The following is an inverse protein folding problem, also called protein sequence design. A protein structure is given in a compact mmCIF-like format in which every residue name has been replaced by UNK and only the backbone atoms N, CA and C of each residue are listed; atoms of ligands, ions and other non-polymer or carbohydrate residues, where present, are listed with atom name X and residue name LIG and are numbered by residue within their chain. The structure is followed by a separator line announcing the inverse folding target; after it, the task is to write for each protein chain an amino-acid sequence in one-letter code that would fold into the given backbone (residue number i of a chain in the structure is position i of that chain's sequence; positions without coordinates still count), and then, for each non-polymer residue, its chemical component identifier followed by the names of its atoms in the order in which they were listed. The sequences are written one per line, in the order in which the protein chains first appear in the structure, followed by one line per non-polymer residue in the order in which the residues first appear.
data_IF_340246249569
#
_entry.id   IF_340246249569
#
_cell.length_a   1.000
_cell.length_b   1.000
_cell.length_c   1.000
_cell.angle_alpha   90.00
_cell.angle_beta   90.00
_cell.angle_gamma   90.00
#
_symmetry.space_group_name_H-M   'P 1'
#
loop_
_entity.id
_entity.type
_entity.pdbx_description
1 polymer ?
2 non-polymer ?
3 water ?
#
# COMPACT_ATOMS: atom_id res chain seq x y z
N UNK A 12 -15.35 -19.78 -4.59
CA UNK A 12 -15.42 -20.39 -5.91
C UNK A 12 -14.39 -19.77 -6.86
N UNK A 13 -14.10 -20.48 -7.96
CA UNK A 13 -13.15 -20.03 -8.96
C UNK A 13 -13.79 -20.10 -10.34
N UNK A 14 -13.10 -19.56 -11.33
CA UNK A 14 -13.61 -19.54 -12.68
C UNK A 14 -14.54 -18.40 -13.00
N UNK A 15 -14.56 -17.36 -12.17
CA UNK A 15 -15.42 -16.20 -12.38
C UNK A 15 -14.60 -14.94 -12.26
N UNK A 16 -15.11 -13.87 -12.87
CA UNK A 16 -14.50 -12.55 -12.81
C UNK A 16 -15.60 -11.52 -12.53
N UNK A 17 -15.55 -10.90 -11.36
CA UNK A 17 -16.52 -9.89 -10.96
C UNK A 17 -15.87 -8.52 -11.14
N UNK A 18 -16.06 -7.93 -12.31
CA UNK A 18 -15.48 -6.64 -12.66
C UNK A 18 -16.63 -5.67 -12.85
N UNK A 19 -16.94 -4.89 -11.82
CA UNK A 19 -17.97 -3.88 -11.90
C UNK A 19 -19.37 -4.41 -11.68
N UNK A 20 -19.56 -5.20 -10.64
CA UNK A 20 -20.87 -5.71 -10.29
C UNK A 20 -21.29 -6.93 -11.09
N UNK A 21 -20.85 -7.01 -12.34
CA UNK A 21 -21.22 -8.10 -13.22
C UNK A 21 -20.20 -9.23 -13.12
N UNK A 22 -20.70 -10.47 -13.09
CA UNK A 22 -19.87 -11.65 -13.06
C UNK A 22 -19.74 -12.25 -14.46
N UNK A 23 -18.56 -12.80 -14.74
CA UNK A 23 -18.28 -13.38 -16.05
C UNK A 23 -17.57 -14.71 -15.86
N UNK A 24 -18.20 -15.79 -16.33
CA UNK A 24 -17.55 -17.09 -16.34
C UNK A 24 -16.36 -17.06 -17.29
N UNK A 25 -15.19 -17.47 -16.80
CA UNK A 25 -13.98 -17.33 -17.59
C UNK A 25 -12.97 -18.41 -17.19
N UNK A 26 -12.01 -18.62 -18.09
CA UNK A 26 -10.85 -19.46 -17.84
C UNK A 26 -9.59 -18.66 -18.14
N UNK A 27 -8.43 -19.26 -17.89
CA UNK A 27 -7.18 -18.57 -18.17
C UNK A 27 -6.98 -18.35 -19.67
N UNK A 28 -7.68 -19.11 -20.51
CA UNK A 28 -7.57 -18.92 -21.96
C UNK A 28 -8.30 -17.67 -22.43
N UNK A 29 -9.20 -17.11 -21.62
CA UNK A 29 -9.95 -15.93 -21.99
C UNK A 29 -9.20 -14.63 -21.72
N UNK A 30 -7.96 -14.70 -21.24
CA UNK A 30 -7.18 -13.52 -20.90
C UNK A 30 -5.90 -13.50 -21.73
N UNK A 31 -5.64 -12.37 -22.38
CA UNK A 31 -4.49 -12.21 -23.24
C UNK A 31 -3.34 -11.58 -22.46
N UNK A 32 -2.19 -12.25 -22.46
CA UNK A 32 -1.03 -11.78 -21.70
C UNK A 32 -0.40 -10.60 -22.41
N UNK A 33 -0.41 -9.43 -21.76
CA UNK A 33 0.16 -8.22 -22.32
C UNK A 33 1.55 -7.90 -21.75
N UNK A 34 2.15 -8.83 -21.02
CA UNK A 34 3.50 -8.64 -20.53
C UNK A 34 3.62 -8.61 -19.02
N UNK A 35 4.84 -8.83 -18.53
CA UNK A 35 5.10 -8.81 -17.09
C UNK A 35 5.17 -7.38 -16.58
N UNK A 36 4.62 -7.16 -15.39
CA UNK A 36 4.63 -5.85 -14.75
C UNK A 36 5.62 -5.86 -13.60
N UNK A 37 6.59 -4.96 -13.64
CA UNK A 37 7.58 -4.86 -12.59
C UNK A 37 8.65 -5.92 -12.66
N UNK A 38 9.89 -5.55 -12.35
CA UNK A 38 10.99 -6.50 -12.39
C UNK A 38 11.06 -7.34 -11.12
N UNK A 39 10.89 -6.72 -9.95
CA UNK A 39 10.99 -7.44 -8.69
C UNK A 39 9.66 -7.59 -8.01
N UNK A 40 9.27 -8.84 -7.71
CA UNK A 40 7.92 -9.11 -7.26
C UNK A 40 7.97 -9.98 -6.01
N UNK A 41 6.78 -10.36 -5.55
CA UNK A 41 6.57 -11.49 -4.67
C UNK A 41 5.81 -12.58 -5.41
N UNK A 42 5.97 -12.62 -6.73
CA UNK A 42 5.21 -13.51 -7.59
C UNK A 42 4.89 -12.85 -8.92
N UNK A 43 4.94 -13.61 -10.01
CA UNK A 43 4.79 -13.04 -11.34
C UNK A 43 3.45 -12.35 -11.50
N UNK A 44 3.48 -11.03 -11.70
CA UNK A 44 2.29 -10.21 -11.91
C UNK A 44 2.22 -9.87 -13.39
N UNK A 45 1.17 -10.33 -14.05
CA UNK A 45 0.98 -10.11 -15.48
C UNK A 45 -0.08 -9.04 -15.72
N UNK A 46 0.14 -8.22 -16.74
CA UNK A 46 -0.89 -7.34 -17.28
C UNK A 46 -1.65 -8.12 -18.35
N UNK A 47 -2.94 -8.34 -18.12
CA UNK A 47 -3.73 -9.20 -19.00
C UNK A 47 -5.02 -8.50 -19.41
N UNK A 48 -5.42 -8.72 -20.66
CA UNK A 48 -6.65 -8.14 -21.22
C UNK A 48 -7.70 -9.22 -21.30
N UNK A 49 -8.85 -8.98 -20.67
CA UNK A 49 -9.98 -9.89 -20.74
C UNK A 49 -10.61 -9.78 -22.13
N UNK A 50 -10.51 -10.83 -22.93
CA UNK A 50 -10.97 -10.78 -24.32
C UNK A 50 -12.48 -10.59 -24.41
N UNK A 51 -13.23 -10.99 -23.37
CA UNK A 51 -14.68 -10.94 -23.42
C UNK A 51 -15.24 -9.56 -23.14
N UNK A 52 -14.45 -8.66 -22.54
CA UNK A 52 -14.95 -7.34 -22.19
C UNK A 52 -13.91 -6.24 -22.37
N UNK A 53 -12.75 -6.52 -22.95
CA UNK A 53 -11.72 -5.53 -23.14
C UNK A 53 -11.07 -5.02 -21.88
N UNK A 54 -11.54 -5.45 -20.71
CA UNK A 54 -10.94 -5.01 -19.46
C UNK A 54 -9.51 -5.53 -19.35
N UNK A 55 -8.60 -4.65 -18.96
CA UNK A 55 -7.21 -5.02 -18.71
C UNK A 55 -7.01 -5.10 -17.20
N UNK A 56 -6.58 -6.27 -16.72
CA UNK A 56 -6.48 -6.54 -15.30
C UNK A 56 -5.06 -7.02 -14.99
N UNK A 57 -4.73 -7.02 -13.70
CA UNK A 57 -3.46 -7.52 -13.22
C UNK A 57 -3.66 -8.92 -12.64
N UNK A 58 -2.96 -9.89 -13.20
CA UNK A 58 -3.11 -11.29 -12.83
C UNK A 58 -1.78 -11.78 -12.27
N UNK A 59 -1.79 -12.20 -11.00
CA UNK A 59 -0.62 -12.79 -10.37
C UNK A 59 -0.67 -14.30 -10.54
N UNK A 60 0.42 -14.86 -11.06
CA UNK A 60 0.52 -16.29 -11.31
C UNK A 60 1.34 -16.94 -10.20
N UNK A 61 0.69 -17.81 -9.43
CA UNK A 61 1.34 -18.58 -8.37
C UNK A 61 1.44 -20.03 -8.83
N UNK A 62 2.66 -20.48 -9.10
CA UNK A 62 2.88 -21.85 -9.50
C UNK A 62 2.96 -22.76 -8.29
N UNK A 63 2.31 -23.93 -8.38
CA UNK A 63 2.40 -24.91 -7.31
C UNK A 63 3.82 -25.46 -7.18
N UNK A 64 4.66 -25.27 -8.21
CA UNK A 64 6.07 -25.60 -8.14
C UNK A 64 6.90 -24.49 -7.50
N UNK A 65 6.29 -23.34 -7.21
CA UNK A 65 7.02 -22.20 -6.72
C UNK A 65 7.53 -22.38 -5.30
N UNK A 66 8.08 -21.29 -4.77
CA UNK A 66 8.66 -21.30 -3.43
C UNK A 66 7.57 -21.50 -2.39
N UNK A 67 7.90 -22.27 -1.35
CA UNK A 67 6.92 -22.57 -0.30
C UNK A 67 6.60 -21.33 0.53
N UNK A 68 7.62 -20.55 0.89
CA UNK A 68 7.39 -19.36 1.70
C UNK A 68 6.71 -18.26 0.89
N UNK A 69 7.09 -18.12 -0.38
CA UNK A 69 6.47 -17.09 -1.22
C UNK A 69 5.00 -17.42 -1.50
N UNK A 70 4.67 -18.69 -1.70
CA UNK A 70 3.29 -19.08 -1.92
C UNK A 70 2.44 -18.88 -0.68
N UNK A 71 3.04 -19.01 0.52
CA UNK A 71 2.29 -18.80 1.74
C UNK A 71 1.86 -17.35 1.88
N UNK A 72 2.73 -16.41 1.54
CA UNK A 72 2.37 -14.99 1.63
C UNK A 72 1.39 -14.60 0.53
N UNK A 73 1.45 -15.24 -0.62
CA UNK A 73 0.49 -14.95 -1.69
C UNK A 73 -0.91 -15.37 -1.26
N UNK A 74 -1.05 -16.55 -0.65
CA UNK A 74 -2.35 -17.01 -0.18
C UNK A 74 -2.84 -16.17 0.99
N UNK A 75 -1.93 -15.73 1.86
CA UNK A 75 -2.34 -14.88 2.99
C UNK A 75 -2.84 -13.53 2.51
N UNK A 76 -2.17 -12.95 1.50
CA UNK A 76 -2.65 -11.70 0.93
C UNK A 76 -4.00 -11.90 0.23
N UNK A 77 -4.14 -12.97 -0.54
CA UNK A 77 -5.41 -13.26 -1.20
C UNK A 77 -6.53 -13.46 -0.18
N UNK A 78 -6.21 -14.06 0.97
CA UNK A 78 -7.24 -14.25 1.99
C UNK A 78 -7.77 -12.91 2.50
N UNK A 79 -6.88 -11.95 2.74
CA UNK A 79 -7.30 -10.65 3.25
C UNK A 79 -8.07 -9.87 2.19
N UNK A 80 -7.64 -9.96 0.93
CA UNK A 80 -8.28 -9.20 -0.13
C UNK A 80 -9.69 -9.72 -0.40
N UNK A 81 -9.87 -11.04 -0.33
CA UNK A 81 -11.21 -11.61 -0.52
C UNK A 81 -12.16 -11.17 0.58
N UNK A 82 -11.63 -10.88 1.78
CA UNK A 82 -12.44 -10.41 2.89
C UNK A 82 -12.72 -8.91 2.85
N UNK A 83 -11.99 -8.15 2.04
CA UNK A 83 -12.09 -6.70 2.00
C UNK A 83 -12.82 -6.21 0.75
N UNK A 84 -13.89 -6.90 0.36
CA UNK A 84 -14.60 -6.55 -0.85
C UNK A 84 -15.39 -5.25 -0.73
N UNK A 85 -15.64 -4.79 0.49
CA UNK A 85 -16.43 -3.59 0.72
C UNK A 85 -15.60 -2.38 1.14
N UNK A 86 -14.27 -2.50 1.15
CA UNK A 86 -13.42 -1.37 1.50
C UNK A 86 -12.89 -0.73 0.23
N UNK A 87 -13.25 0.53 -0.06
CA UNK A 87 -12.77 1.15 -1.30
C UNK A 87 -11.31 1.55 -1.28
N UNK A 88 -10.64 1.45 -0.12
CA UNK A 88 -9.24 1.85 0.00
C UNK A 88 -8.29 0.65 -0.01
N UNK A 89 -8.76 -0.51 -0.47
CA UNK A 89 -7.95 -1.71 -0.57
C UNK A 89 -8.11 -2.26 -1.98
N UNK A 90 -7.00 -2.64 -2.60
CA UNK A 90 -7.04 -3.17 -3.97
C UNK A 90 -7.93 -4.39 -4.02
N UNK A 91 -8.89 -4.38 -4.94
CA UNK A 91 -9.93 -5.38 -4.98
C UNK A 91 -9.54 -6.58 -5.84
N UNK A 92 -10.06 -7.74 -5.47
CA UNK A 92 -9.87 -8.97 -6.23
C UNK A 92 -11.05 -9.17 -7.19
N UNK A 93 -10.74 -9.57 -8.41
CA UNK A 93 -11.77 -9.82 -9.42
C UNK A 93 -12.13 -11.29 -9.54
N UNK A 94 -11.22 -12.19 -9.17
CA UNK A 94 -11.49 -13.61 -9.28
C UNK A 94 -10.19 -14.39 -9.26
N UNK A 95 -10.35 -15.71 -9.27
CA UNK A 95 -9.21 -16.63 -9.24
C UNK A 95 -9.42 -17.74 -10.25
N UNK A 96 -8.30 -18.32 -10.70
CA UNK A 96 -8.30 -19.46 -11.61
C UNK A 96 -7.33 -20.50 -11.07
N UNK A 97 -7.83 -21.69 -10.79
CA UNK A 97 -7.04 -22.78 -10.24
C UNK A 97 -6.91 -23.85 -11.31
N UNK A 98 -5.69 -24.04 -11.81
CA UNK A 98 -5.37 -25.10 -12.76
C UNK A 98 -4.55 -26.18 -12.06
N UNK A 99 -4.25 -27.24 -12.81
CA UNK A 99 -3.49 -28.36 -12.26
C UNK A 99 -2.07 -27.99 -11.88
N UNK A 100 -1.56 -26.84 -12.34
CA UNK A 100 -0.19 -26.45 -12.06
C UNK A 100 -0.04 -25.01 -11.56
N UNK A 101 -1.07 -24.18 -11.64
CA UNK A 101 -0.95 -22.77 -11.30
C UNK A 101 -2.20 -22.27 -10.61
N UNK A 102 -2.07 -21.13 -9.95
CA UNK A 102 -3.20 -20.39 -9.39
C UNK A 102 -3.06 -18.94 -9.85
N UNK A 103 -4.05 -18.47 -10.59
CA UNK A 103 -4.05 -17.12 -11.12
C UNK A 103 -4.98 -16.24 -10.31
N UNK A 104 -4.47 -15.11 -9.83
CA UNK A 104 -5.22 -14.19 -8.97
C UNK A 104 -5.40 -12.89 -9.74
N UNK A 105 -6.59 -12.66 -10.25
CA UNK A 105 -6.90 -11.43 -10.97
C UNK A 105 -7.28 -10.34 -9.98
N UNK A 106 -6.67 -9.17 -10.14
CA UNK A 106 -6.90 -8.06 -9.22
C UNK A 106 -7.03 -6.76 -10.01
N UNK A 107 -7.41 -5.71 -9.29
CA UNK A 107 -7.55 -4.38 -9.89
C UNK A 107 -6.21 -3.92 -10.46
N UNK A 108 -6.22 -3.55 -11.74
CA UNK A 108 -5.01 -3.07 -12.39
C UNK A 108 -4.77 -1.63 -11.97
N UNK A 109 -3.81 -1.44 -11.07
CA UNK A 109 -3.42 -0.11 -10.63
C UNK A 109 -2.33 0.44 -11.57
N UNK A 110 -1.94 1.69 -11.35
CA UNK A 110 -0.89 2.29 -12.13
C UNK A 110 0.49 1.91 -11.64
N UNK A 111 0.89 2.47 -10.50
CA UNK A 111 2.19 2.16 -9.91
C UNK A 111 2.11 2.44 -8.41
N UNK A 112 3.20 2.11 -7.72
CA UNK A 112 3.27 2.32 -6.29
C UNK A 112 3.81 3.72 -5.98
N UNK A 113 3.79 4.07 -4.70
CA UNK A 113 4.30 5.37 -4.27
C UNK A 113 5.82 5.42 -4.34
N UNK A 114 6.49 4.28 -4.22
CA UNK A 114 7.95 4.25 -4.33
C UNK A 114 8.38 4.60 -5.75
N UNK A 115 7.82 3.92 -6.76
CA UNK A 115 8.15 4.24 -8.14
C UNK A 115 7.72 5.65 -8.51
N UNK A 116 6.66 6.16 -7.88
CA UNK A 116 6.26 7.55 -8.10
C UNK A 116 7.31 8.51 -7.55
N UNK A 117 7.90 8.18 -6.40
CA UNK A 117 8.96 9.01 -5.84
C UNK A 117 10.21 8.98 -6.71
N UNK A 118 10.51 7.82 -7.30
CA UNK A 118 11.67 7.71 -8.18
C UNK A 118 11.45 8.50 -9.47
N UNK A 119 10.24 8.43 -10.03
CA UNK A 119 9.96 9.15 -11.26
C UNK A 119 9.89 10.66 -11.02
N UNK A 120 9.36 11.07 -9.87
CA UNK A 120 9.31 12.50 -9.55
C UNK A 120 10.70 13.06 -9.36
N UNK A 121 11.65 12.26 -8.90
CA UNK A 121 13.00 12.70 -8.57
C UNK A 121 13.00 13.85 -7.57
N UNK A 122 12.01 13.86 -6.67
CA UNK A 122 11.86 14.90 -5.69
C UNK A 122 10.67 14.69 -4.79
N UNK A 123 10.34 15.69 -3.97
CA UNK A 123 9.22 15.55 -3.05
C UNK A 123 7.89 15.41 -3.79
N UNK A 124 6.94 14.78 -3.10
CA UNK A 124 5.58 14.63 -3.60
C UNK A 124 4.71 15.68 -2.91
N UNK A 125 3.85 16.41 -3.64
CA UNK A 125 3.10 17.50 -3.03
C UNK A 125 2.26 17.04 -1.85
N UNK A 126 2.01 17.97 -0.92
CA UNK A 126 1.25 17.66 0.29
C UNK A 126 -0.19 17.30 -0.04
N UNK A 127 -0.79 17.97 -1.02
CA UNK A 127 -2.18 17.69 -1.37
C UNK A 127 -2.36 16.27 -1.86
N UNK A 128 -1.32 15.69 -2.47
CA UNK A 128 -1.39 14.29 -2.89
C UNK A 128 -1.19 13.37 -1.70
N UNK A 129 -0.27 13.72 -0.80
CA UNK A 129 -0.07 12.91 0.40
C UNK A 129 -1.24 13.02 1.36
N UNK A 130 -1.99 14.14 1.29
CA UNK A 130 -3.17 14.26 2.13
C UNK A 130 -4.24 13.26 1.74
N UNK A 131 -4.52 13.16 0.44
CA UNK A 131 -5.48 12.14 -0.03
C UNK A 131 -4.94 10.74 0.18
N UNK A 132 -3.62 10.56 0.11
CA UNK A 132 -3.04 9.24 0.37
C UNK A 132 -3.21 8.85 1.84
N UNK A 133 -3.02 9.79 2.76
CA UNK A 133 -3.16 9.48 4.18
C UNK A 133 -4.58 9.06 4.51
N UNK A 134 -5.57 9.83 4.04
CA UNK A 134 -6.97 9.51 4.32
C UNK A 134 -7.31 8.11 3.84
N UNK A 135 -6.81 7.72 2.66
CA UNK A 135 -7.13 6.41 2.13
C UNK A 135 -6.43 5.30 2.90
N UNK A 136 -5.16 5.49 3.24
CA UNK A 136 -4.40 4.43 3.90
C UNK A 136 -4.88 4.24 5.34
N UNK A 137 -5.17 5.33 6.04
CA UNK A 137 -5.59 5.22 7.44
C UNK A 137 -6.93 4.50 7.53
N UNK A 138 -7.88 4.85 6.65
CA UNK A 138 -9.17 4.17 6.66
C UNK A 138 -9.04 2.71 6.25
N UNK A 139 -8.09 2.39 5.36
CA UNK A 139 -7.86 1.00 5.00
C UNK A 139 -7.32 0.21 6.18
N UNK A 140 -6.37 0.78 6.92
CA UNK A 140 -5.86 0.10 8.11
C UNK A 140 -6.91 0.03 9.21
N UNK A 141 -7.78 1.04 9.31
CA UNK A 141 -8.87 1.00 10.28
C UNK A 141 -9.88 -0.08 9.94
N UNK A 142 -10.14 -0.27 8.64
CA UNK A 142 -11.07 -1.32 8.22
C UNK A 142 -10.53 -2.72 8.54
N UNK A 143 -9.20 -2.89 8.49
CA UNK A 143 -8.62 -4.19 8.78
C UNK A 143 -8.65 -4.50 10.27
N UNK A 144 -8.52 -3.48 11.12
CA UNK A 144 -8.46 -3.73 12.56
C UNK A 144 -9.84 -3.95 13.16
N UNK A 145 -10.86 -3.25 12.67
CA UNK A 145 -12.20 -3.36 13.24
C UNK A 145 -13.00 -4.47 12.58
N UNK A 146 -13.16 -4.41 11.25
CA UNK A 146 -14.01 -5.37 10.55
C UNK A 146 -13.40 -6.76 10.50
N UNK A 147 -12.07 -6.88 10.60
CA UNK A 147 -11.42 -8.18 10.50
C UNK A 147 -10.34 -8.43 11.54
N UNK A 148 -9.97 -7.45 12.35
CA UNK A 148 -8.93 -7.65 13.35
C UNK A 148 -7.59 -7.99 12.75
N UNK A 149 -7.25 -7.43 11.59
CA UNK A 149 -6.04 -7.76 10.86
C UNK A 149 -5.08 -6.59 10.93
N UNK A 150 -3.81 -6.89 11.19
CA UNK A 150 -2.73 -5.92 11.20
C UNK A 150 -1.90 -6.13 9.94
N UNK A 151 -1.49 -5.03 9.30
CA UNK A 151 -0.80 -5.12 8.02
C UNK A 151 0.66 -5.55 8.18
N UNK A 152 1.39 -4.86 9.07
CA UNK A 152 2.77 -5.18 9.47
C UNK A 152 3.79 -4.93 8.36
N UNK A 153 3.42 -4.24 7.28
CA UNK A 153 4.40 -3.92 6.24
C UNK A 153 3.97 -2.70 5.44
N UNK A 154 3.56 -1.65 6.13
CA UNK A 154 3.14 -0.41 5.47
C UNK A 154 4.40 0.34 5.02
N UNK A 155 4.48 0.62 3.71
CA UNK A 155 5.62 1.31 3.13
C UNK A 155 5.18 1.90 1.80
N UNK A 156 5.95 2.84 1.24
CA UNK A 156 5.54 3.44 -0.04
C UNK A 156 5.33 2.44 -1.17
N UNK A 157 6.11 1.35 -1.20
CA UNK A 157 5.92 0.36 -2.26
C UNK A 157 4.60 -0.37 -2.14
N UNK A 158 3.93 -0.29 -0.98
CA UNK A 158 2.65 -0.93 -0.75
C UNK A 158 1.48 0.03 -0.86
N UNK A 159 1.69 1.20 -1.45
CA UNK A 159 0.64 2.20 -1.67
C UNK A 159 0.50 2.36 -3.17
N UNK A 160 -0.65 1.94 -3.72
CA UNK A 160 -0.87 1.90 -5.15
C UNK A 160 -1.78 3.04 -5.58
N UNK A 161 -1.44 3.65 -6.72
CA UNK A 161 -2.24 4.71 -7.33
C UNK A 161 -2.53 4.33 -8.77
N UNK A 162 -3.53 4.98 -9.36
CA UNK A 162 -3.96 4.64 -10.71
C UNK A 162 -4.26 5.92 -11.50
N UNK A 163 -4.68 5.74 -12.74
CA UNK A 163 -4.97 6.85 -13.64
C UNK A 163 -6.19 7.65 -13.20
N UNK A 164 -7.08 7.05 -12.40
CA UNK A 164 -8.31 7.70 -11.97
C UNK A 164 -8.19 8.34 -10.59
N UNK A 165 -6.99 8.46 -10.05
CA UNK A 165 -6.79 9.10 -8.77
C UNK A 165 -7.03 8.24 -7.55
N UNK A 166 -7.34 6.96 -7.72
CA UNK A 166 -7.55 6.09 -6.58
C UNK A 166 -6.23 5.81 -5.87
N UNK A 167 -6.31 5.68 -4.55
CA UNK A 167 -5.16 5.34 -3.70
C UNK A 167 -5.59 4.23 -2.76
N UNK A 168 -4.94 3.07 -2.89
CA UNK A 168 -5.33 1.90 -2.12
C UNK A 168 -4.09 1.22 -1.55
N UNK A 169 -4.33 0.34 -0.59
CA UNK A 169 -3.29 -0.47 0.04
C UNK A 169 -3.34 -1.89 -0.53
N UNK A 170 -2.18 -2.53 -0.65
CA UNK A 170 -2.04 -3.63 -1.60
C UNK A 170 -1.60 -4.98 -1.04
N UNK A 171 -0.49 -5.03 -0.29
CA UNK A 171 0.19 -6.28 0.01
C UNK A 171 -0.03 -6.68 1.47
N UNK A 172 -0.80 -7.75 1.68
CA UNK A 172 -1.05 -8.31 3.01
C UNK A 172 -0.38 -9.68 3.17
N UNK A 173 0.83 -9.82 2.63
CA UNK A 173 1.48 -11.11 2.62
C UNK A 173 1.94 -11.58 3.98
N UNK A 174 2.23 -10.63 4.89
CA UNK A 174 2.68 -10.98 6.23
C UNK A 174 1.73 -10.35 7.25
N UNK A 175 0.46 -10.25 6.89
CA UNK A 175 -0.52 -9.67 7.80
C UNK A 175 -0.88 -10.65 8.91
N UNK A 176 -1.16 -10.10 10.09
CA UNK A 176 -1.52 -10.92 11.24
C UNK A 176 -3.00 -10.82 11.57
N UNK A 177 -3.49 -11.78 12.36
CA UNK A 177 -4.90 -11.84 12.71
C UNK A 177 -5.20 -11.34 14.11
N UNK A 178 -4.17 -10.94 14.86
CA UNK A 178 -4.33 -10.42 16.22
C UNK A 178 -5.10 -11.38 17.12
N UNK A 188 8.28 -10.67 9.82
CA UNK A 188 8.75 -9.31 10.11
C UNK A 188 8.80 -8.47 8.85
N UNK A 189 8.27 -7.25 8.92
CA UNK A 189 8.27 -6.34 7.80
C UNK A 189 9.64 -5.75 7.53
N UNK A 190 9.65 -4.76 6.64
CA UNK A 190 10.89 -4.07 6.30
C UNK A 190 11.40 -3.29 7.50
N UNK A 191 12.69 -3.45 7.79
CA UNK A 191 13.27 -2.80 8.96
C UNK A 191 13.25 -1.29 8.87
N UNK A 192 13.15 -0.74 7.67
CA UNK A 192 13.20 0.72 7.51
C UNK A 192 11.98 1.39 8.10
N UNK A 193 10.83 0.71 8.13
CA UNK A 193 9.56 1.31 8.56
C UNK A 193 9.01 0.62 9.81
N UNK A 194 9.85 -0.05 10.59
CA UNK A 194 9.39 -0.77 11.75
C UNK A 194 9.30 0.15 12.97
N UNK A 195 8.22 -0.02 13.74
CA UNK A 195 8.00 0.80 14.91
C UNK A 195 9.00 0.44 16.01
N UNK A 196 9.25 1.37 16.94
CA UNK A 196 10.18 1.06 18.04
C UNK A 196 9.72 -0.11 18.90
N UNK A 197 8.42 -0.24 19.16
CA UNK A 197 7.94 -1.34 19.98
C UNK A 197 7.99 -2.68 19.25
N UNK A 198 8.11 -2.67 17.92
CA UNK A 198 8.32 -3.91 17.19
C UNK A 198 9.78 -4.35 17.20
N UNK A 199 10.70 -3.42 17.41
CA UNK A 199 12.10 -3.76 17.56
C UNK A 199 12.43 -4.11 19.01
N UNK A 200 11.89 -3.35 19.95
CA UNK A 200 12.09 -3.58 21.38
C UNK A 200 10.74 -3.62 22.06
N UNK A 201 10.09 -4.81 22.10
CA UNK A 201 8.77 -4.99 22.73
C UNK A 201 8.74 -4.60 24.21
N UNK A 211 -0.06 -3.58 17.63
CA UNK A 211 -1.29 -2.82 17.76
C UNK A 211 -1.26 -1.59 16.87
N UNK A 212 -0.52 -0.57 17.30
CA UNK A 212 -0.41 0.70 16.57
C UNK A 212 0.95 0.83 15.89
N UNK A 213 1.53 -0.29 15.44
CA UNK A 213 2.84 -0.25 14.81
C UNK A 213 2.75 0.25 13.36
N UNK A 214 1.65 -0.05 12.67
CA UNK A 214 1.46 0.46 11.32
C UNK A 214 1.34 1.97 11.28
N UNK A 215 0.93 2.59 12.39
CA UNK A 215 0.86 4.05 12.47
C UNK A 215 2.25 4.65 12.34
N UNK A 216 3.24 4.02 12.96
CA UNK A 216 4.62 4.50 12.84
C UNK A 216 5.13 4.29 11.41
N UNK A 217 4.83 3.14 10.81
CA UNK A 217 5.25 2.88 9.44
C UNK A 217 4.66 3.90 8.47
N UNK A 218 3.39 4.25 8.68
CA UNK A 218 2.76 5.28 7.84
C UNK A 218 3.45 6.63 8.01
N UNK A 219 3.83 6.96 9.24
CA UNK A 219 4.50 8.23 9.48
C UNK A 219 5.87 8.29 8.82
N UNK A 220 6.62 7.18 8.87
CA UNK A 220 7.93 7.15 8.22
C UNK A 220 7.78 7.26 6.71
N UNK A 221 6.77 6.60 6.14
CA UNK A 221 6.52 6.71 4.70
C UNK A 221 6.13 8.12 4.31
N UNK A 222 5.40 8.83 5.17
CA UNK A 222 5.00 10.20 4.84
C UNK A 222 6.20 11.13 4.78
N UNK A 223 7.16 10.96 5.69
CA UNK A 223 8.35 11.80 5.68
C UNK A 223 9.20 11.52 4.46
N UNK A 224 9.30 10.26 4.06
CA UNK A 224 10.10 9.90 2.89
C UNK A 224 9.50 10.50 1.62
N UNK A 225 8.19 10.41 1.46
CA UNK A 225 7.54 10.92 0.25
C UNK A 225 7.45 12.44 0.24
N UNK A 226 7.31 13.06 1.41
CA UNK A 226 7.20 14.52 1.45
C UNK A 226 8.53 15.21 1.25
N UNK A 227 9.65 14.54 1.57
CA UNK A 227 10.97 15.11 1.44
C UNK A 227 11.76 14.57 0.26
N UNK A 228 11.35 13.46 -0.33
CA UNK A 228 12.13 12.82 -1.36
C UNK A 228 13.34 12.06 -0.86
N UNK A 229 13.62 12.09 0.44
CA UNK A 229 14.76 11.39 1.03
C UNK A 229 14.24 10.54 2.18
N UNK A 230 14.70 9.29 2.22
CA UNK A 230 14.33 8.42 3.33
C UNK A 230 14.92 8.98 4.63
N UNK A 231 14.13 9.10 5.69
CA UNK A 231 14.60 9.84 6.87
C UNK A 231 15.86 9.30 7.51
N UNK A 232 16.01 7.97 7.60
CA UNK A 232 17.21 7.37 8.18
C UNK A 232 18.25 7.21 7.07
N UNK A 233 19.07 8.24 6.89
CA UNK A 233 19.99 8.31 5.76
C UNK A 233 21.30 7.61 6.07
N UNK A 234 21.87 6.98 5.03
CA UNK A 234 23.21 6.39 5.07
C UNK A 234 23.30 5.29 6.13
N UNK A 235 22.45 4.29 5.97
CA UNK A 235 22.47 3.08 6.79
C UNK A 235 22.81 1.91 5.87
N UNK A 236 23.99 1.32 6.07
CA UNK A 236 24.46 0.26 5.19
C UNK A 236 23.90 -1.10 5.55
N UNK A 237 23.42 -1.29 6.77
CA UNK A 237 22.86 -2.56 7.21
C UNK A 237 21.48 -2.34 7.83
N UNK A 238 20.72 -3.43 7.94
CA UNK A 238 19.38 -3.34 8.49
C UNK A 238 19.42 -3.02 9.98
N UNK A 239 20.34 -3.63 10.72
CA UNK A 239 20.41 -3.40 12.16
C UNK A 239 20.77 -1.96 12.49
N UNK A 240 21.56 -1.30 11.63
CA UNK A 240 21.87 0.11 11.85
C UNK A 240 20.62 0.97 11.74
N UNK A 241 19.69 0.61 10.86
CA UNK A 241 18.43 1.34 10.77
C UNK A 241 17.65 1.20 12.08
N UNK A 242 17.58 -0.03 12.61
CA UNK A 242 16.89 -0.25 13.88
C UNK A 242 17.54 0.54 15.00
N UNK A 243 18.87 0.67 14.95
CA UNK A 243 19.59 1.45 15.96
C UNK A 243 19.15 2.91 15.94
N UNK A 244 19.05 3.50 14.74
CA UNK A 244 18.65 4.90 14.64
C UNK A 244 17.19 5.10 15.04
N UNK A 245 16.33 4.11 14.82
CA UNK A 245 14.93 4.23 15.21
C UNK A 245 14.81 4.40 16.72
N UNK A 246 15.57 3.61 17.47
CA UNK A 246 15.51 3.65 18.93
C UNK A 246 16.37 4.75 19.53
N UNK A 247 17.55 5.01 18.95
CA UNK A 247 18.50 5.94 19.56
C UNK A 247 18.20 7.39 19.19
N UNK A 248 17.86 7.64 17.92
CA UNK A 248 17.68 9.01 17.45
C UNK A 248 16.25 9.47 17.67
N UNK A 249 16.07 10.80 17.64
CA UNK A 249 14.75 11.38 17.76
C UNK A 249 13.91 11.03 16.53
N UNK A 250 12.58 11.00 16.68
CA UNK A 250 11.71 10.69 15.53
C UNK A 250 11.90 11.71 14.43
N UNK A 251 12.07 11.25 13.18
CA UNK A 251 12.32 12.19 12.08
C UNK A 251 11.09 12.99 11.71
N UNK A 252 10.97 14.20 12.26
CA UNK A 252 9.80 15.03 12.02
C UNK A 252 9.86 15.66 10.63
N UNK A 253 8.74 16.27 10.24
CA UNK A 253 8.64 16.93 8.96
C UNK A 253 9.40 18.27 9.00
N UNK A 254 10.18 18.58 7.96
CA UNK A 254 10.91 19.85 7.95
C UNK A 254 9.96 21.04 7.93
N UNK A 255 10.44 22.17 8.46
CA UNK A 255 9.66 23.38 8.57
C UNK A 255 9.98 24.45 7.55
N UNK A 256 10.81 24.16 6.56
CA UNK A 256 11.18 25.13 5.53
C UNK A 256 10.73 24.69 4.15
N UNK A 257 9.69 23.86 4.06
CA UNK A 257 9.17 23.38 2.78
C UNK A 257 7.70 23.73 2.59
N UNK A 258 7.18 24.65 3.39
CA UNK A 258 5.79 25.06 3.24
C UNK A 258 4.76 24.04 3.67
N UNK A 259 5.15 23.06 4.48
CA UNK A 259 4.20 22.09 4.98
C UNK A 259 3.22 22.77 5.93
N UNK A 260 1.93 22.49 5.75
CA UNK A 260 0.90 23.07 6.60
C UNK A 260 1.06 22.59 8.05
N UNK A 261 0.49 23.37 8.97
CA UNK A 261 0.57 23.01 10.37
C UNK A 261 -0.11 21.68 10.69
N UNK A 262 -1.18 21.36 9.96
CA UNK A 262 -1.86 20.08 10.19
C UNK A 262 -1.05 18.90 9.68
N UNK A 263 -0.28 19.10 8.60
CA UNK A 263 0.54 18.01 8.09
C UNK A 263 1.68 17.68 9.06
N UNK A 264 2.37 18.70 9.56
CA UNK A 264 3.44 18.46 10.52
C UNK A 264 2.90 17.93 11.84
N UNK A 265 1.66 18.29 12.20
CA UNK A 265 1.06 17.77 13.42
C UNK A 265 0.71 16.30 13.28
N UNK A 266 0.19 15.91 12.12
CA UNK A 266 -0.19 14.52 11.91
C UNK A 266 1.04 13.61 11.89
N UNK A 267 2.13 14.07 11.32
CA UNK A 267 3.36 13.28 11.28
C UNK A 267 3.95 13.14 12.68
N UNK A 268 3.86 14.20 13.48
CA UNK A 268 4.40 14.15 14.84
C UNK A 268 3.66 13.13 15.70
N UNK A 269 2.34 13.08 15.58
CA UNK A 269 1.57 12.09 16.34
C UNK A 269 1.79 10.69 15.81
N UNK A 270 1.94 10.55 14.48
CA UNK A 270 2.23 9.25 13.89
C UNK A 270 3.59 8.72 14.32
N UNK A 271 4.56 9.62 14.52
CA UNK A 271 5.91 9.23 14.90
C UNK A 271 6.16 9.40 16.40
N UNK A 272 5.14 9.16 17.22
CA UNK A 272 5.33 9.12 18.66
C UNK A 272 6.12 7.86 19.03
N UNK A 273 7.28 8.04 19.65
CA UNK A 273 8.14 6.91 19.97
C UNK A 273 7.43 5.94 20.90
N UNK A 274 6.88 6.44 22.01
CA UNK A 274 6.13 5.60 22.93
C UNK A 274 4.79 5.23 22.31
N UNK A 275 4.58 3.94 22.06
CA UNK A 275 3.36 3.49 21.41
C UNK A 275 2.12 3.64 22.30
N UNK A 276 2.31 3.71 23.62
CA UNK A 276 1.16 3.92 24.50
C UNK A 276 0.57 5.31 24.33
N UNK A 277 1.38 6.29 23.96
CA UNK A 277 0.89 7.64 23.68
C UNK A 277 0.60 7.87 22.21
N UNK A 278 0.94 6.92 21.35
CA UNK A 278 0.63 7.05 19.93
C UNK A 278 -0.88 6.88 19.73
N UNK A 279 -1.53 7.78 19.00
CA UNK A 279 -2.99 7.70 18.88
C UNK A 279 -3.43 6.46 18.14
N UNK A 280 -4.46 5.80 18.66
CA UNK A 280 -5.13 4.76 17.90
C UNK A 280 -5.77 5.35 16.66
N UNK A 281 -6.28 4.48 15.79
CA UNK A 281 -6.84 4.97 14.53
C UNK A 281 -7.96 5.98 14.76
N UNK A 282 -9.00 5.60 15.50
CA UNK A 282 -10.20 6.44 15.61
C UNK A 282 -9.91 7.84 16.18
N UNK A 283 -8.75 8.02 16.81
CA UNK A 283 -8.30 9.39 17.08
C UNK A 283 -7.58 10.00 15.89
N UNK A 284 -6.87 9.18 15.10
CA UNK A 284 -6.24 9.69 13.89
C UNK A 284 -7.27 10.11 12.86
N UNK A 285 -8.35 9.33 12.71
CA UNK A 285 -9.38 9.68 11.74
C UNK A 285 -10.08 11.00 12.07
N UNK A 286 -9.94 11.50 13.30
CA UNK A 286 -10.51 12.78 13.69
C UNK A 286 -9.49 13.91 13.65
N UNK A 287 -8.26 13.64 13.24
CA UNK A 287 -7.26 14.69 13.13
C UNK A 287 -7.66 15.70 12.05
N UNK A 288 -7.26 16.96 12.25
CA UNK A 288 -7.63 18.01 11.32
C UNK A 288 -7.03 17.77 9.94
N UNK A 289 -5.90 17.07 9.87
CA UNK A 289 -5.28 16.79 8.58
C UNK A 289 -6.14 15.82 7.77
N UNK A 290 -6.71 14.81 8.41
CA UNK A 290 -7.55 13.86 7.70
C UNK A 290 -8.90 14.48 7.36
N UNK A 291 -9.49 15.21 8.30
CA UNK A 291 -10.80 15.83 8.07
C UNK A 291 -10.73 16.86 6.95
N UNK A 292 -9.56 17.45 6.73
CA UNK A 292 -9.43 18.45 5.67
C UNK A 292 -9.50 17.81 4.29
N UNK A 293 -8.79 16.70 4.10
CA UNK A 293 -8.68 16.08 2.78
C UNK A 293 -9.77 15.05 2.51
N UNK A 294 -10.69 14.83 3.46
CA UNK A 294 -11.89 14.08 3.13
C UNK A 294 -12.85 14.92 2.30
N UNK A 295 -13.01 16.20 2.67
CA UNK A 295 -13.89 17.11 1.95
C UNK A 295 -13.19 17.83 0.81
N UNK A 296 -11.88 18.01 0.90
CA UNK A 296 -11.15 18.74 -0.13
C UNK A 296 -11.13 17.96 -1.43
N UNK A 297 -11.20 18.68 -2.55
CA UNK A 297 -11.17 18.08 -3.89
C UNK A 297 -9.77 18.26 -4.46
N UNK A 298 -9.00 17.18 -4.47
CA UNK A 298 -7.65 17.17 -5.01
C UNK A 298 -7.64 16.33 -6.27
N UNK A 299 -7.13 16.89 -7.37
CA UNK A 299 -7.10 16.21 -8.66
C UNK A 299 -5.87 15.30 -8.71
N UNK A 300 -5.99 14.16 -8.03
CA UNK A 300 -4.90 13.19 -8.03
C UNK A 300 -4.78 12.52 -9.39
N UNK A 301 -5.89 12.36 -10.11
CA UNK A 301 -5.86 11.66 -11.40
C UNK A 301 -4.98 12.38 -12.41
N UNK A 302 -5.10 13.72 -12.48
CA UNK A 302 -4.30 14.47 -13.44
C UNK A 302 -2.85 14.59 -12.99
N UNK A 303 -2.62 14.74 -11.68
CA UNK A 303 -1.26 14.76 -11.17
C UNK A 303 -0.56 13.42 -11.43
N UNK A 304 -1.29 12.32 -11.25
CA UNK A 304 -0.71 11.01 -11.55
C UNK A 304 -0.41 10.87 -13.04
N UNK A 305 -1.34 11.31 -13.90
CA UNK A 305 -1.10 11.22 -15.34
C UNK A 305 0.05 12.13 -15.77
N UNK A 306 0.26 13.24 -15.07
CA UNK A 306 1.34 14.15 -15.42
C UNK A 306 2.69 13.54 -15.10
N UNK A 307 2.83 12.94 -13.91
CA UNK A 307 4.11 12.35 -13.52
C UNK A 307 4.43 11.14 -14.38
N UNK A 308 3.41 10.34 -14.72
CA UNK A 308 3.64 9.15 -15.53
C UNK A 308 4.14 9.48 -16.92
N UNK A 309 3.90 10.69 -17.41
CA UNK A 309 4.33 11.09 -18.75
C UNK A 309 5.82 11.43 -18.83
N UNK A 310 6.56 11.28 -17.73
CA UNK A 310 8.00 11.55 -17.70
C UNK A 310 8.67 10.38 -16.99
N UNK A 311 9.12 9.41 -17.77
CA UNK A 311 9.80 8.23 -17.22
C UNK A 311 11.32 8.37 -17.34
#
# INVERSE_FOLDING_TARGET
MGHHHHHHSAKQTGYLTIGGQRYQAEINDLENLGEMGSGTCGQVWKMRFRKTGHVIAVKQMRRSGNKEENKRILMDLDVVLKSHDCPYIVQCFGTFITNTDVFIAMELMGTCAEKLKKRMQGPIPERILGKMTVAIVKALYYLKEKHGVIHRDVKPSNILLDERGQIKLCDFGISGRLVDSKAKTRSAGCAAYMAPERIDPPDPTKPDYDIRADVWSLGISLVELATGQFPYKNCKTDFEVLTKVLQEEPPLLPGHMGFSGDFQSFVKDCLTKDHRKRPKYNKLLEHSFIKRYETLEVDVASWFKDVMAKTESPRTSG
#
